data_IF_886660160224
#
_entry.id   IF_886660160224
#
_cell.length_a   1.000
_cell.length_b   1.000
_cell.length_c   1.000
_cell.angle_alpha   90.00
_cell.angle_beta   90.00
_cell.angle_gamma   90.00
#
_symmetry.space_group_name_H-M   'P 1'
#
loop_
_entity.id
_entity.type
_entity.pdbx_description
1 polymer ?
#
# COMPACT_ATOMS: atom_id res chain seq x y z
N UNK A 1 -7.17 11.38 14.77
CA UNK A 1 -6.95 11.52 13.34
C UNK A 1 -8.43 11.81 12.89
N UNK A 2 -8.10 12.56 10.91
CA UNK A 2 -9.12 12.63 10.18
C UNK A 2 -9.44 11.44 9.72
N UNK A 3 -11.04 10.92 9.31
CA UNK A 3 -11.98 10.35 8.48
C UNK A 3 -11.14 9.46 7.60
N UNK A 4 -10.55 10.00 6.47
CA UNK A 4 -9.56 10.41 5.51
C UNK A 4 -8.29 9.35 6.04
N UNK A 5 -7.78 9.82 7.16
CA UNK A 5 -6.41 9.17 7.76
C UNK A 5 -6.79 7.42 8.03
N UNK A 6 -7.78 7.10 8.51
CA UNK A 6 -8.44 5.72 8.93
C UNK A 6 -8.61 4.86 7.64
N UNK A 7 -8.92 5.54 6.81
CA UNK A 7 -9.35 4.87 5.25
C UNK A 7 -7.80 4.68 4.43
N UNK A 8 -6.92 5.90 4.45
CA UNK A 8 -5.88 5.78 3.98
C UNK A 8 -4.72 4.30 4.72
N UNK A 9 -5.22 4.39 6.41
CA UNK A 9 -4.64 3.15 6.52
C UNK A 9 -5.31 2.41 6.81
N UNK A 10 -6.29 1.75 6.28
CA UNK A 10 -7.11 0.55 6.10
C UNK A 10 -6.96 -0.26 4.86
N UNK A 11 -6.63 1.11 3.72
CA UNK A 11 -6.05 0.77 2.18
C UNK A 11 -4.51 0.48 2.39
N UNK A 12 -3.65 0.76 2.96
CA UNK A 12 -2.35 0.62 3.06
C UNK A 12 -2.24 -1.05 3.94
N UNK A 13 -3.02 -1.30 5.11
CA UNK A 13 -2.76 -2.66 5.41
C UNK A 13 -3.49 -3.53 4.16
N UNK A 14 -4.63 -3.03 3.78
CA UNK A 14 -5.52 -4.54 2.74
C UNK A 14 -3.26 -4.63 1.84
N UNK A 15 -3.24 -3.80 1.28
CA UNK A 15 -2.22 -4.09 0.46
C UNK A 15 -0.81 -4.30 0.98
N UNK A 16 -0.63 -4.55 1.95
CA UNK A 16 0.22 -5.06 2.92
C UNK A 16 0.20 -6.77 2.81
N UNK A 17 -1.22 -6.83 3.30
CA UNK A 17 -1.13 -8.30 3.31
C UNK A 17 -1.71 -8.99 2.43
N UNK A 18 -2.44 -8.33 1.04
CA UNK A 18 -1.71 -8.72 0.07
C UNK A 18 -0.76 -8.46 -1.07
N UNK A 19 0.30 -8.33 -0.37
CA UNK A 19 1.78 -7.98 -0.73
C UNK A 19 2.15 -9.31 0.05
N UNK A 20 2.09 -9.34 1.53
CA UNK A 20 2.46 -10.40 2.08
C UNK A 20 1.89 -11.92 1.65
N UNK A 21 0.61 -11.92 1.38
CA UNK A 21 0.32 -13.20 0.78
C UNK A 21 0.49 -13.33 -0.48
N UNK A 22 0.54 -12.87 -1.45
CA UNK A 22 1.59 -12.92 -3.07
C UNK A 22 2.94 -13.05 -2.98
N UNK A 23 3.58 -12.78 -1.54
CA UNK A 23 5.33 -13.21 -1.38
C UNK A 23 4.89 -14.82 -0.81
N UNK A 24 4.40 -15.12 -0.34
CA UNK A 24 4.23 -16.57 0.64
C UNK A 24 3.98 -17.22 -0.28
N UNK A 25 2.55 -16.80 -1.47
CA UNK A 25 2.50 -17.86 -2.03
C UNK A 25 2.60 -18.09 -3.77
N UNK A 26 3.68 -17.10 -4.55
CA UNK A 26 4.67 -17.07 -5.68
C UNK A 26 6.33 -16.77 -5.10
N UNK A 27 6.67 -15.95 -4.27
CA UNK A 27 7.96 -15.88 -3.99
C UNK A 27 8.06 -14.53 -4.11
N UNK A 28 9.44 -13.92 -3.82
CA UNK A 28 9.44 -12.50 -3.89
C UNK A 28 10.39 -12.78 -5.46
N UNK A 29 9.13 -12.77 -6.83
CA UNK A 29 9.52 -12.86 -8.17
C UNK A 29 9.16 -11.33 -8.28
N UNK A 30 9.93 -11.00 -9.36
CA UNK A 30 10.00 -9.65 -10.01
C UNK A 30 8.28 -9.54 -11.30
N UNK A 31 7.18 -10.06 -10.52
CA UNK A 31 5.77 -10.28 -10.86
C UNK A 31 5.78 -8.87 -11.17
N UNK A 32 4.66 -8.08 -12.25
CA UNK A 32 3.96 -6.89 -12.77
C UNK A 32 2.76 -7.09 -11.58
N UNK A 33 2.29 -8.07 -11.10
CA UNK A 33 1.34 -7.80 -9.43
C UNK A 33 2.14 -7.38 -8.41
N UNK A 34 3.25 -7.78 -8.34
CA UNK A 34 3.88 -7.24 -7.14
C UNK A 34 4.22 -5.75 -7.19
N UNK A 35 4.88 -5.09 -8.58
CA UNK A 35 5.58 -3.95 -8.95
C UNK A 35 4.04 -3.37 -8.86
N UNK A 36 2.81 -3.80 -8.98
CA UNK A 36 1.44 -3.19 -8.99
C UNK A 36 1.28 -2.65 -7.78
N UNK A 37 0.94 -3.58 -6.59
CA UNK A 37 0.93 -3.46 -5.47
C UNK A 37 2.02 -2.24 -4.87
N UNK A 38 3.06 -2.10 -5.19
CA UNK A 38 4.54 -1.54 -4.58
C UNK A 38 4.07 0.23 -4.99
N UNK A 39 3.92 0.06 -6.17
CA UNK A 39 3.34 1.53 -6.92
C UNK A 39 2.21 2.23 -5.73
N UNK A 40 0.94 1.50 -6.17
CA UNK A 40 0.29 1.77 -5.24
C UNK A 40 0.13 2.05 -3.72
N UNK A 41 1.20 1.36 -3.03
CA UNK A 41 1.78 1.70 -1.84
C UNK A 41 2.62 3.15 -1.90
N UNK A 42 2.91 3.16 -2.64
CA UNK A 42 4.23 4.74 -2.97
C UNK A 42 2.88 5.64 -3.01
N UNK A 43 2.18 5.81 -3.79
CA UNK A 43 1.04 6.62 -4.32
C UNK A 43 0.00 7.03 -2.96
N UNK A 44 -0.17 6.06 -1.90
CA UNK A 44 -1.20 6.03 -0.76
C UNK A 44 -0.06 6.60 0.29
N UNK A 45 0.94 6.51 0.07
CA UNK A 45 2.64 7.21 1.30
C UNK A 45 2.44 8.51 0.62
N UNK A 46 2.63 8.89 -0.57
CA UNK A 46 2.65 10.35 -1.04
C UNK A 46 1.29 10.91 -0.73
N UNK A 47 0.20 10.71 -1.10
CA UNK A 47 -0.73 11.39 -0.38
C UNK A 47 -0.96 11.70 0.83
N UNK A 48 -0.61 10.53 1.69
CA UNK A 48 -0.17 10.71 3.44
C UNK A 48 0.25 11.69 3.95
N UNK A 49 1.23 11.73 3.14
CA UNK A 49 2.15 13.14 3.35
C UNK A 49 1.92 13.89 3.07
N UNK A 50 1.41 14.10 2.10
CA UNK A 50 0.83 15.66 1.65
C UNK A 50 -0.36 16.14 2.57
N UNK A 51 -1.00 15.31 3.53
CA UNK A 51 -2.48 15.16 4.21
C UNK A 51 -2.04 15.80 5.26
N UNK A 52 -0.48 15.05 5.96
CA UNK A 52 0.39 15.82 6.94
C UNK A 52 0.72 17.14 7.12
N UNK A 53 1.42 17.48 5.84
CA UNK A 53 2.05 18.91 5.54
C UNK A 53 0.94 20.18 5.23
N UNK A 54 -0.26 19.85 5.28
CA UNK A 54 -1.56 20.71 4.65
C UNK A 54 -2.16 20.88 5.60
#
# INVERSE_FOLDING_TARGET
MTKVNKKLNDEIQELREKLHDYIDKKGINDEPELRAINNRLDELIVQWVKELYH
#
